data_IF_890551911484
#
_entry.id   IF_890551911484
#
_cell.length_a   1.000
_cell.length_b   1.000
_cell.length_c   1.000
_cell.angle_alpha   90.00
_cell.angle_beta   90.00
_cell.angle_gamma   90.00
#
_symmetry.space_group_name_H-M   'P 1'
#
loop_
_entity.id
_entity.type
_entity.pdbx_description
1 polymer ?
#
# COMPACT_ATOMS: atom_id res chain seq x y z
N UNK A 1 -0.31 -16.08 2.13
CA UNK A 1 0.33 -17.34 1.45
C UNK A 1 1.25 -18.22 2.40
N UNK A 2 2.37 -17.67 2.43
CA UNK A 2 3.81 -17.63 3.20
C UNK A 2 3.45 -17.77 4.70
N UNK A 3 2.13 -17.10 5.08
CA UNK A 3 1.69 -17.21 6.50
C UNK A 3 0.80 -18.57 6.82
N UNK A 4 0.22 -18.40 5.76
CA UNK A 4 -0.77 -19.65 5.71
C UNK A 4 -0.26 -21.21 5.75
N UNK A 5 0.81 -20.86 4.98
CA UNK A 5 1.94 -21.97 4.83
C UNK A 5 2.67 -22.21 6.25
N UNK A 6 2.25 -21.45 7.41
CA UNK A 6 3.03 -22.30 8.64
C UNK A 6 2.60 -23.05 9.09
N UNK A 7 1.13 -23.64 8.69
CA UNK A 7 0.08 -24.49 9.27
C UNK A 7 0.84 -25.98 8.90
N UNK A 8 1.18 -25.88 8.22
CA UNK A 8 1.27 -27.29 6.90
C UNK A 8 3.14 -27.53 7.32
N UNK A 9 3.76 -26.53 7.31
CA UNK A 9 5.37 -26.55 7.15
C UNK A 9 6.31 -24.74 7.54
N UNK A 10 5.98 -25.18 9.18
CA UNK A 10 6.40 -24.00 9.57
C UNK A 10 7.84 -23.64 9.72
N UNK A 11 8.34 -24.36 9.48
CA UNK A 11 10.21 -24.50 9.78
C UNK A 11 10.65 -23.65 8.13
N UNK A 12 9.98 -24.02 7.00
CA UNK A 12 10.40 -23.53 5.89
C UNK A 12 9.97 -21.73 5.50
N UNK A 13 8.19 -22.39 5.94
CA UNK A 13 7.34 -20.88 5.96
C UNK A 13 7.96 -19.86 6.55
N UNK A 14 8.70 -20.23 8.08
CA UNK A 14 9.52 -18.92 9.38
C UNK A 14 10.64 -18.51 8.17
N UNK A 15 10.90 -19.27 8.02
CA UNK A 15 12.12 -18.93 6.99
C UNK A 15 12.47 -17.96 5.96
N UNK A 16 11.02 -18.03 5.10
CA UNK A 16 10.81 -17.24 3.81
C UNK A 16 10.50 -16.20 4.60
N UNK A 17 9.52 -16.13 5.79
CA UNK A 17 9.14 -15.12 6.35
C UNK A 17 9.93 -14.10 6.83
N UNK A 18 10.98 -14.88 7.46
CA UNK A 18 11.99 -13.73 8.22
C UNK A 18 12.99 -13.40 7.05
N UNK A 19 13.64 -13.73 6.28
CA UNK A 19 13.94 -13.11 4.52
C UNK A 19 13.07 -11.97 4.30
N UNK A 20 11.71 -12.16 4.25
CA UNK A 20 11.24 -11.06 3.56
C UNK A 20 10.56 -10.19 4.61
N UNK A 21 10.39 -10.40 5.91
CA UNK A 21 10.75 -9.22 7.18
C UNK A 21 12.03 -8.50 7.09
N UNK A 22 13.44 -8.74 6.49
CA UNK A 22 14.45 -8.22 6.62
C UNK A 22 14.42 -7.20 5.85
N UNK A 23 13.63 -7.44 4.57
CA UNK A 23 13.47 -6.30 3.28
C UNK A 23 12.53 -5.20 3.79
N UNK A 24 11.48 -5.24 4.51
CA UNK A 24 10.45 -4.54 4.93
C UNK A 24 11.40 -3.52 6.64
N UNK A 25 12.52 -4.22 6.98
CA UNK A 25 13.21 -3.61 8.34
C UNK A 25 14.24 -2.18 7.44
N UNK A 26 14.88 -3.16 6.08
CA UNK A 26 15.43 -2.02 5.14
C UNK A 26 14.50 -0.82 4.75
N UNK A 27 13.01 -0.71 4.39
CA UNK A 27 12.14 0.24 4.13
C UNK A 27 11.98 0.61 5.43
N UNK A 28 11.71 0.28 6.35
CA UNK A 28 11.68 0.92 7.71
C UNK A 28 12.73 2.04 7.89
N UNK A 29 14.38 1.25 7.90
CA UNK A 29 14.88 2.11 8.12
C UNK A 29 15.26 3.71 7.02
N UNK A 30 14.97 3.64 5.87
CA UNK A 30 15.32 4.20 4.93
C UNK A 30 13.37 5.25 5.54
N UNK A 31 12.32 5.23 5.77
CA UNK A 31 11.72 6.11 6.51
C UNK A 31 11.60 7.03 7.72
N UNK A 32 12.70 5.98 8.51
CA UNK A 32 12.90 6.26 9.88
C UNK A 32 13.92 7.49 9.95
N UNK A 33 15.38 7.39 8.68
CA UNK A 33 16.39 8.05 8.66
C UNK A 33 15.50 9.38 7.46
N UNK A 34 14.34 9.18 7.28
CA UNK A 34 13.47 10.50 6.10
C UNK A 34 15.10 10.66 4.80
N UNK A 35 15.33 9.59 4.35
CA UNK A 35 16.29 9.75 3.15
C UNK A 35 15.14 9.52 1.24
N UNK A 36 15.83 10.61 1.17
CA UNK A 36 15.56 11.22 -0.49
C UNK A 36 14.82 9.85 -1.42
N UNK A 37 14.43 9.78 -2.43
CA UNK A 37 14.44 8.86 -3.34
C UNK A 37 15.77 8.26 -3.92
N UNK A 38 16.64 9.19 -3.76
CA UNK A 38 17.89 8.57 -4.49
C UNK A 38 18.75 8.04 -3.32
N UNK A 39 18.35 8.72 -2.37
CA UNK A 39 19.08 7.50 -1.15
C UNK A 39 18.40 6.51 -0.92
N UNK A 40 17.27 6.32 -1.19
CA UNK A 40 16.74 5.30 -0.77
C UNK A 40 16.79 4.00 -1.97
N UNK A 41 16.67 4.71 -3.67
CA UNK A 41 17.78 3.80 -4.00
C UNK A 41 18.58 3.06 -3.78
N UNK A 42 19.55 4.00 -3.84
CA UNK A 42 21.19 3.79 -3.42
C UNK A 42 21.15 2.30 -1.93
N UNK A 43 20.57 2.58 -1.07
CA UNK A 43 20.03 1.84 0.38
C UNK A 43 19.79 0.58 -0.47
N UNK A 44 18.96 0.79 -1.24
CA UNK A 44 17.91 -0.40 -1.81
C UNK A 44 18.91 -1.57 -2.75
N UNK A 45 19.98 -0.79 -3.14
CA UNK A 45 20.40 -1.59 -4.59
C UNK A 45 21.53 -2.31 -3.46
N UNK A 46 22.16 -1.85 -2.26
CA UNK A 46 23.31 -2.18 -1.19
C UNK A 46 22.59 -3.22 -0.36
N UNK A 47 21.54 -3.05 0.28
CA UNK A 47 20.98 -3.93 1.27
C UNK A 47 20.37 -4.94 0.86
N UNK A 48 19.06 -4.06 0.02
CA UNK A 48 17.66 -5.15 -0.37
C UNK A 48 17.97 -6.26 -1.49
N UNK A 49 18.99 -5.49 -2.60
CA UNK A 49 19.24 -6.33 -3.52
C UNK A 49 19.81 -7.48 -3.28
N UNK A 50 21.19 -7.61 -2.28
CA UNK A 50 21.81 -9.07 -2.06
C UNK A 50 20.55 -10.13 -1.05
N UNK A 51 19.30 -9.33 -0.17
CA UNK A 51 18.77 -9.96 0.42
C UNK A 51 17.63 -10.80 -0.77
N UNK A 52 17.36 -9.80 -1.40
CA UNK A 52 15.80 -10.45 -2.68
C UNK A 52 16.85 -11.67 -3.34
N UNK A 53 18.56 -11.84 -3.96
CA UNK A 53 19.27 -12.96 -4.34
C UNK A 53 18.92 -14.13 -3.51
N UNK A 54 19.11 -13.55 -2.32
CA UNK A 54 19.44 -14.96 -1.13
C UNK A 54 18.02 -15.41 -0.90
N UNK A 55 17.25 -14.24 -0.93
CA UNK A 55 15.67 -14.94 -0.68
C UNK A 55 14.92 -16.00 -2.04
N UNK A 56 15.53 -14.94 -3.35
CA UNK A 56 15.30 -16.20 -4.70
C UNK A 56 15.78 -17.42 -4.35
N UNK A 57 17.16 -17.39 -4.08
CA UNK A 57 18.14 -18.82 -4.12
C UNK A 57 17.35 -19.88 -3.04
N UNK A 58 16.98 -19.25 -1.89
CA UNK A 58 16.04 -20.04 -0.82
C UNK A 58 14.54 -20.63 -0.93
N UNK A 59 14.27 -19.59 -2.25
CA UNK A 59 12.83 -20.28 -3.20
C UNK A 59 13.27 -20.97 -4.03
N UNK A 60 13.92 -21.48 -4.32
CA UNK A 60 14.78 -22.14 -5.71
C UNK A 60 14.38 -23.53 -4.87
N UNK A 61 15.77 -23.11 -4.08
CA UNK A 61 16.04 -24.49 -3.10
C UNK A 61 14.96 -25.61 -2.24
N UNK A 62 14.23 -24.78 -1.76
CA UNK A 62 12.78 -25.37 -1.07
C UNK A 62 11.16 -25.51 -2.20
N UNK A 63 11.62 -25.08 -3.64
CA UNK A 63 11.02 -25.87 -4.51
C UNK A 63 11.22 -27.01 -5.05
N UNK A 64 12.34 -27.62 -4.81
CA UNK A 64 12.73 -29.05 -5.13
C UNK A 64 12.26 -29.97 -4.43
N UNK A 65 12.14 -28.89 -3.01
CA UNK A 65 12.45 -30.24 -1.72
C UNK A 65 10.58 -30.10 -1.01
N UNK A 66 9.44 -29.37 -1.88
CA UNK A 66 8.49 -29.33 -1.71
C UNK A 66 7.68 -29.63 -2.23
N UNK A 67 6.34 -30.44 -1.98
CA UNK A 67 5.33 -31.17 -2.64
C UNK A 67 4.61 -29.92 -3.41
N UNK A 68 4.42 -30.12 -4.89
CA UNK A 68 3.75 -28.85 -5.64
C UNK A 68 2.36 -28.67 -5.14
N UNK A 69 1.89 -29.58 -4.81
CA UNK A 69 0.75 -29.23 -4.24
C UNK A 69 0.31 -28.82 -2.56
N UNK A 70 1.53 -28.59 -2.53
CA UNK A 70 1.38 -28.17 -0.96
C UNK A 70 0.86 -26.51 -1.29
N UNK A 71 0.32 -26.24 0.08
CA UNK A 71 0.35 -24.57 0.23
C UNK A 71 1.82 -23.73 0.72
N UNK A 72 2.64 -24.07 0.79
CA UNK A 72 4.49 -23.48 0.81
C UNK A 72 4.49 -23.98 -0.71
N UNK A 73 4.41 -24.86 -1.62
CA UNK A 73 5.03 -25.29 -2.95
C UNK A 73 4.26 -24.27 -3.57
N UNK A 74 2.66 -24.20 -3.31
CA UNK A 74 2.03 -22.93 -4.24
C UNK A 74 2.60 -21.84 -4.03
N UNK A 75 2.78 -21.37 -2.83
CA UNK A 75 3.35 -19.71 -2.44
C UNK A 75 4.35 -19.82 -2.77
N UNK A 76 5.71 -20.37 -2.85
CA UNK A 76 7.27 -20.30 -3.81
C UNK A 76 6.61 -20.18 -4.76
N UNK A 77 5.37 -21.47 -5.86
CA UNK A 77 5.77 -20.87 -7.39
C UNK A 77 4.96 -19.74 -7.69
N UNK A 78 3.96 -18.97 -7.17
CA UNK A 78 3.51 -17.84 -7.25
C UNK A 78 4.65 -16.82 -6.85
N UNK A 79 4.97 -17.01 -6.26
CA UNK A 79 6.34 -15.60 -6.18
C UNK A 79 7.68 -15.42 -6.96
N UNK A 80 7.88 -17.14 -7.34
CA UNK A 80 8.98 -17.37 -8.48
C UNK A 80 8.23 -17.29 -9.79
N UNK A 81 6.90 -16.82 -9.70
CA UNK A 81 6.34 -16.54 -11.17
C UNK A 81 5.83 -15.20 -11.61
N UNK A 82 6.39 -14.26 -10.31
CA UNK A 82 5.99 -12.85 -9.88
C UNK A 82 7.38 -12.26 -9.66
N UNK A 83 8.72 -13.13 -9.17
CA UNK A 83 9.69 -12.27 -8.90
C UNK A 83 10.42 -11.25 -9.86
N UNK A 84 10.53 -11.05 -10.69
CA UNK A 84 11.16 -9.94 -11.47
C UNK A 84 9.86 -8.44 -11.27
N UNK A 85 8.49 -8.82 -11.11
CA UNK A 85 7.93 -7.55 -11.00
C UNK A 85 7.92 -7.18 -9.41
N UNK A 86 8.13 -8.42 -8.50
CA UNK A 86 8.45 -7.87 -7.04
C UNK A 86 9.82 -6.92 -7.05
N UNK A 87 10.97 -7.46 -7.64
CA UNK A 87 12.32 -6.55 -7.69
C UNK A 87 11.85 -5.19 -8.47
N UNK A 88 11.03 -5.14 -8.97
CA UNK A 88 10.98 -3.42 -9.72
C UNK A 88 11.16 -2.33 -8.24
N UNK A 89 10.63 -2.30 -7.13
CA UNK A 89 10.53 -1.42 -6.49
C UNK A 89 12.06 -0.94 -6.32
N UNK A 90 13.47 -1.95 -6.42
CA UNK A 90 14.59 -0.98 -5.95
C UNK A 90 15.44 -0.88 -7.09
N UNK A 91 14.27 -0.38 -8.59
CA UNK A 91 15.28 0.53 -9.33
C UNK A 91 15.14 1.92 -8.95
N UNK A 92 14.14 2.25 -8.65
CA UNK A 92 13.55 4.14 -8.08
C UNK A 92 13.33 4.15 -6.49
N UNK A 93 13.78 5.29 -6.28
CA UNK A 93 13.52 5.13 -4.59
C UNK A 93 11.74 5.67 -3.96
N UNK A 94 11.40 5.99 -5.31
CA UNK A 94 9.81 6.74 -5.28
C UNK A 94 8.87 5.13 -5.19
N UNK A 95 8.79 3.88 -5.86
CA UNK A 95 8.27 2.71 -5.78
C UNK A 95 8.23 2.87 -4.42
N UNK A 96 7.07 1.93 -3.74
CA UNK A 96 6.81 0.89 -2.75
C UNK A 96 7.55 -0.29 -3.01
N UNK A 97 7.77 -1.38 -1.67
CA UNK A 97 7.87 -2.54 -1.62
C UNK A 97 6.55 -3.17 -1.42
N UNK A 98 5.61 -2.27 -1.37
CA UNK A 98 4.04 -3.18 -1.07
C UNK A 98 2.87 -2.02 -1.87
N UNK A 99 1.38 -2.28 -2.08
CA UNK A 99 0.60 -2.06 -2.29
C UNK A 99 -0.36 -1.39 -1.16
N UNK A 100 0.40 -1.14 -0.10
CA UNK A 100 -0.48 -1.33 1.71
C UNK A 100 -1.45 0.27 1.28
N UNK A 101 -0.27 1.44 0.56
CA UNK A 101 -1.04 2.76 0.65
C UNK A 101 -2.54 2.87 -0.42
N UNK A 102 -2.74 1.87 -1.22
CA UNK A 102 -3.41 1.83 -2.30
C UNK A 102 -4.73 1.09 -1.32
N UNK A 103 -4.66 -0.16 -0.83
CA UNK A 103 -5.08 -0.76 -0.05
C UNK A 103 -5.74 -0.60 0.82
N UNK A 104 -5.03 0.25 1.75
CA UNK A 104 -5.74 1.21 3.38
C UNK A 104 -6.75 2.26 2.28
N UNK A 105 -6.77 3.05 1.25
CA UNK A 105 -7.38 3.84 0.49
C UNK A 105 -8.58 3.37 0.12
N UNK A 106 -8.76 2.13 -0.15
CA UNK A 106 -9.83 1.74 -0.52
C UNK A 106 -10.79 0.98 0.47
N UNK A 107 -10.01 -0.03 1.58
CA UNK A 107 -10.41 -0.59 2.97
C UNK A 107 -12.13 0.40 3.56
N UNK A 108 -11.90 2.23 3.56
CA UNK A 108 -13.09 2.38 3.98
C UNK A 108 -14.86 2.04 3.02
N UNK A 109 -14.57 1.97 1.44
CA UNK A 109 -15.44 1.81 0.68
C UNK A 109 -15.20 0.19 1.09
N UNK A 110 -14.75 -0.83 1.25
CA UNK A 110 -14.90 -2.56 1.48
C UNK A 110 -15.39 -2.21 2.54
N UNK A 111 -15.37 -1.98 3.69
CA UNK A 111 -15.97 -1.73 4.93
C UNK A 111 -17.44 -1.06 4.66
N UNK A 112 -17.91 -0.44 4.06
CA UNK A 112 -19.10 0.69 3.76
C UNK A 112 -19.70 -0.18 3.28
N UNK A 113 -19.28 -1.60 1.92
CA UNK A 113 -20.00 -2.18 1.41
C UNK A 113 -20.54 -3.27 2.14
N UNK A 114 -20.01 -3.29 3.58
CA UNK A 114 -21.06 -4.53 4.39
C UNK A 114 -22.28 -3.77 5.06
N UNK A 115 -22.24 -2.48 5.08
CA UNK A 115 -23.58 -1.76 5.97
C UNK A 115 -24.30 -1.89 4.85
N UNK A 116 -24.00 -1.26 3.42
CA UNK A 116 -24.92 -1.38 2.25
C UNK A 116 -24.45 -1.58 1.02
N UNK A 117 -25.29 -2.87 0.90
CA UNK A 117 -25.06 -3.68 -0.39
C UNK A 117 -25.02 -3.36 -1.46
N UNK A 118 -25.42 -2.24 -1.77
CA UNK A 118 -25.10 -1.38 -3.42
C UNK A 118 -25.51 -0.12 -3.18
N UNK A 119 -25.08 0.90 -4.49
CA UNK A 119 -25.07 2.14 -4.15
C UNK A 119 -26.51 2.77 -4.74
N UNK A 120 -27.51 2.02 -5.33
CA UNK A 120 -28.77 2.13 -5.89
C UNK A 120 -28.73 2.80 -7.43
N UNK A 121 -27.41 3.14 -7.79
CA UNK A 121 -27.15 3.25 -9.49
C UNK A 121 -25.62 3.79 -9.68
N UNK A 122 -25.36 3.86 -10.97
CA UNK A 122 -24.40 4.37 -11.34
C UNK A 122 -23.73 5.57 -11.11
N UNK A 123 -24.78 6.90 -11.00
CA UNK A 123 -24.43 8.14 -10.57
C UNK A 123 -24.24 8.17 -9.38
N UNK A 124 -24.80 7.40 -8.39
CA UNK A 124 -25.10 7.28 -6.85
C UNK A 124 -23.28 6.48 -6.66
N UNK A 125 -22.80 5.78 -7.37
CA UNK A 125 -21.71 5.05 -7.29
C UNK A 125 -20.51 5.94 -7.39
N UNK A 126 -20.71 6.87 -8.21
CA UNK A 126 -19.56 7.99 -8.88
C UNK A 126 -19.68 9.30 -7.53
N UNK A 127 -20.94 9.19 -7.29
CA UNK A 127 -20.68 10.62 -6.16
C UNK A 127 -20.40 10.48 -4.99
N UNK A 128 -20.10 8.67 -4.19
CA UNK A 128 -19.66 8.52 -2.91
C UNK A 128 -18.46 7.86 -3.68
N UNK A 129 -17.83 7.64 -4.70
CA UNK A 129 -16.16 7.25 -4.74
C UNK A 129 -15.79 8.79 -4.88
N UNK A 130 -16.53 10.04 -5.41
CA UNK A 130 -15.72 10.87 -5.06
C UNK A 130 -15.69 11.31 -3.73
N UNK A 131 -16.97 11.73 -2.51
CA UNK A 131 -16.71 11.32 -0.91
C UNK A 131 -15.90 10.96 -0.67
N UNK A 132 -15.82 9.28 -1.00
CA UNK A 132 -14.45 8.95 -0.27
C UNK A 132 -12.79 9.16 -0.50
N UNK A 133 -13.08 9.44 -2.04
CA UNK A 133 -11.93 10.74 -2.22
C UNK A 133 -11.27 11.62 -1.41
N UNK A 134 -11.73 12.48 -1.34
CA UNK A 134 -12.17 14.03 -0.37
C UNK A 134 -11.73 13.54 0.59
N UNK A 135 -12.31 12.60 1.23
CA UNK A 135 -11.75 12.28 2.62
C UNK A 135 -10.95 11.86 2.93
N UNK A 136 -10.57 10.62 2.03
CA UNK A 136 -9.00 10.18 2.25
C UNK A 136 -7.81 11.16 1.91
N UNK A 137 -8.28 12.30 1.59
CA UNK A 137 -7.07 13.47 1.16
C UNK A 137 -7.00 14.68 1.96
N UNK A 138 -8.85 14.63 3.34
CA UNK A 138 -8.27 15.24 4.40
C UNK A 138 -7.54 14.50 5.30
N UNK A 139 -7.60 12.73 5.63
CA UNK A 139 -6.66 11.73 6.11
C UNK A 139 -5.54 12.38 5.69
N UNK A 140 -5.17 12.38 4.40
CA UNK A 140 -3.35 12.44 4.20
C UNK A 140 -3.23 13.97 4.33
N UNK A 141 -3.60 14.27 5.18
CA UNK A 141 -3.67 16.14 5.28
C UNK A 141 -3.86 16.51 6.73
N UNK A 142 -4.13 15.43 7.35
CA UNK A 142 -4.40 15.50 8.97
C UNK A 142 -5.31 16.52 9.41
N UNK A 143 -6.30 17.18 8.41
CA UNK A 143 -7.57 17.14 8.53
C UNK A 143 -8.98 16.79 8.88
N UNK A 144 -9.50 17.21 10.19
CA UNK A 144 -10.51 16.70 10.05
C UNK A 144 -11.93 16.31 9.21
N UNK A 145 -12.60 15.53 8.35
CA UNK A 145 -13.30 15.50 7.48
C UNK A 145 -14.51 16.14 8.13
N UNK A 146 -14.79 16.22 9.15
CA UNK A 146 -16.51 16.83 9.30
C UNK A 146 -16.51 18.28 9.60
N UNK A 147 -15.10 18.86 10.08
CA UNK A 147 -14.91 20.55 10.29
C UNK A 147 -14.45 21.02 8.66
N UNK A 148 -13.78 19.64 7.35
CA UNK A 148 -13.83 20.31 6.21
C UNK A 148 -14.97 20.75 5.56
N UNK A 149 -16.18 19.90 5.91
CA UNK A 149 -17.28 19.17 5.40
C UNK A 149 -18.17 20.68 5.83
N UNK A 150 -18.13 21.18 7.14
CA UNK A 150 -18.86 22.37 7.49
C UNK A 150 -18.37 23.30 7.00
N UNK A 151 -16.85 23.69 6.80
CA UNK A 151 -16.40 24.67 5.91
C UNK A 151 -16.65 24.75 4.37
N UNK A 152 -16.95 23.62 3.84
CA UNK A 152 -16.90 23.31 2.53
C UNK A 152 -18.88 23.82 2.63
N UNK A 153 -19.89 23.54 3.15
CA UNK A 153 -20.60 23.75 2.82
C UNK A 153 -21.46 25.14 3.29
N UNK A 154 -20.96 25.87 3.95
CA UNK A 154 -20.77 27.49 4.33
C UNK A 154 -20.57 28.10 3.43
N UNK A 155 -18.97 27.58 2.57
CA UNK A 155 -18.90 28.31 1.25
C UNK A 155 -18.87 28.32 0.18
N UNK A 156 -19.13 27.31 -0.30
CA UNK A 156 -19.11 26.41 -1.53
C UNK A 156 -20.25 27.23 -2.42
N UNK A 157 -21.44 28.21 -1.86
CA UNK A 157 -22.46 28.71 -2.49
C UNK A 157 -21.54 30.64 -3.12
N UNK A 158 -20.87 30.66 -1.90
CA UNK A 158 -20.57 31.76 -2.09
C UNK A 158 -19.14 31.79 -3.04
N UNK A 159 -18.10 31.06 -3.59
CA UNK A 159 -16.87 30.75 -4.06
C UNK A 159 -17.01 30.75 -5.48
N UNK A 160 -16.62 31.66 -6.45
CA UNK A 160 -16.37 31.47 -7.51
C UNK A 160 -16.20 30.12 -7.84
N UNK A 161 -16.51 29.68 -9.53
CA UNK A 161 -16.35 28.62 -10.01
C UNK A 161 -14.96 28.54 -10.00
N UNK A 162 -14.11 29.17 -10.41
CA UNK A 162 -12.55 29.24 -10.72
C UNK A 162 -11.97 29.20 -9.36
N UNK A 163 -12.59 29.85 -8.60
CA UNK A 163 -11.82 29.00 -7.41
C UNK A 163 -12.40 28.06 -6.25
N UNK A 164 -13.37 27.03 -6.79
CA UNK A 164 -13.36 26.43 -5.78
C UNK A 164 -12.25 25.00 -5.80
N UNK A 165 -11.59 24.74 -6.33
CA UNK A 165 -10.19 24.53 -5.77
C UNK A 165 -9.83 25.12 -4.70
N UNK A 166 -9.99 26.10 -4.30
CA UNK A 166 -9.03 26.36 -2.51
C UNK A 166 -10.24 25.89 -1.79
N UNK A 167 -11.23 25.28 -2.11
CA UNK A 167 -12.01 24.41 -0.78
C UNK A 167 -11.68 23.11 -0.70
N UNK A 168 -10.74 22.41 -1.57
CA UNK A 168 -10.42 20.93 -1.34
C UNK A 168 -9.67 20.86 0.03
N UNK A 169 -9.57 19.22 0.50
CA UNK A 169 -9.06 19.78 1.52
C UNK A 169 -7.12 20.03 1.83
N UNK A 170 -6.73 19.74 0.70
CA UNK A 170 -5.38 20.03 1.10
C UNK A 170 -4.86 21.34 0.89
N UNK A 171 -6.24 22.56 0.46
CA UNK A 171 -5.98 24.16 0.45
C UNK A 171 -6.45 24.37 2.06
N UNK A 172 -7.67 23.73 2.08
CA UNK A 172 -7.84 24.20 3.55
C UNK A 172 -7.06 23.28 4.72
N UNK A 173 -6.18 22.60 4.22
CA UNK A 173 -5.04 21.97 5.53
C UNK A 173 -4.03 23.54 5.08
N UNK A 174 -4.01 24.30 4.49
CA UNK A 174 -2.90 25.19 4.25
C UNK A 174 -3.10 26.70 5.08
N UNK A 175 -4.77 26.47 4.40
CA UNK A 175 -5.19 27.64 5.68
C UNK A 175 -5.30 28.01 7.32
N UNK A 176 -5.07 27.00 7.64
CA UNK A 176 -4.67 26.39 9.19
C UNK A 176 -3.47 26.59 9.54
N UNK A 177 -2.66 26.26 8.66
CA UNK A 177 -1.00 26.14 9.64
C UNK A 177 -0.58 27.52 9.37
#
# INVERSE_FOLDING_TARGET
KFFEAKNYDNRNAELVLGQIQQLYQIESHCRDQNFTPEQIKSHRQQHAVPQLNALHQTLKELLTKTLPDSPLGKAIRYTLKRWEKLCIYTRDGILQIDNNLVENSIRPVALGRKNYLFAGSHDRAQDAAMLYSLFATCRLHHVNPENWLTQLFENINSTPKNQLHLLLPQNYAASLS
#
